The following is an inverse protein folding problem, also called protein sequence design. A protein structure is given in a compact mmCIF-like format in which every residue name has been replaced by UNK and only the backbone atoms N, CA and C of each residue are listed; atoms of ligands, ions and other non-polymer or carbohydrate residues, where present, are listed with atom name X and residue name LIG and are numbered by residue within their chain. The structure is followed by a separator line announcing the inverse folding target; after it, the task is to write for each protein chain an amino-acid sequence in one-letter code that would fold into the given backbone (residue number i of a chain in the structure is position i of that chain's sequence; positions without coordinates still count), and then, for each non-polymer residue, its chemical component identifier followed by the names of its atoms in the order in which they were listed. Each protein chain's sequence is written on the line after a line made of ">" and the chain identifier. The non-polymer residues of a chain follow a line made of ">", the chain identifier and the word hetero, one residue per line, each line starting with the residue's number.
data_IF_696894435992
#
_entry.id   IF_696894435992
#
_cell.length_a   1.000
_cell.length_b   1.000
_cell.length_c   1.000
_cell.angle_alpha   90.00
_cell.angle_beta   90.00
_cell.angle_gamma   90.00
#
_symmetry.space_group_name_H-M   'P 1'
#
loop_
_entity.id
_entity.type
_entity.pdbx_description
1 polymer ?
#
# COMPACT_ATOMS: atom_id res chain seq x y z
N UNK A 1 0.79 18.55 0.75
CA UNK A 1 1.32 17.74 2.04
C UNK A 1 1.53 16.40 1.60
N UNK A 2 2.80 16.15 3.05
CA UNK A 2 3.50 14.60 2.25
C UNK A 2 2.44 13.55 3.18
N UNK A 3 2.23 12.48 2.75
CA UNK A 3 1.16 11.28 2.97
C UNK A 3 1.97 9.95 3.43
N UNK A 4 2.02 9.31 4.27
CA UNK A 4 2.41 7.57 4.13
C UNK A 4 1.06 7.03 3.36
N UNK A 5 1.81 6.42 2.43
CA UNK A 5 0.75 5.10 2.02
C UNK A 5 1.34 3.81 1.34
N UNK A 6 0.57 2.89 1.27
CA UNK A 6 1.13 1.38 1.61
C UNK A 6 0.03 0.97 0.38
N UNK A 7 1.30 0.42 -1.37
CA UNK A 7 0.88 -0.22 -2.23
C UNK A 7 0.67 -2.02 -2.04
N UNK A 8 -0.47 -2.17 -1.76
CA UNK A 8 -0.68 -3.73 -1.20
C UNK A 8 -1.06 -4.77 -2.73
N UNK A 9 0.09 -5.90 -2.77
CA UNK A 9 -0.87 -6.97 -3.67
C UNK A 9 -1.39 -8.20 -3.00
N UNK A 10 -2.85 -7.86 -3.05
CA UNK A 10 -3.52 -9.37 -2.55
C UNK A 10 -3.48 -10.67 -3.13
N UNK A 11 -2.82 -11.35 -2.01
CA UNK A 11 -2.46 -12.93 -2.21
C UNK A 11 -3.62 -13.42 -3.05
N UNK A 12 -5.06 -13.14 -3.18
CA UNK A 12 -5.91 -13.70 -3.78
C UNK A 12 -7.20 -12.22 -3.85
N UNK A 13 -8.45 -12.69 -3.66
CA UNK A 13 -9.62 -12.41 -3.67
C UNK A 13 -9.55 -11.04 -2.49
N UNK A 14 -9.74 -9.97 -2.44
CA UNK A 14 -10.56 -9.60 -1.46
C UNK A 14 -12.17 -9.16 -1.44
N UNK A 15 -12.81 -9.89 -0.53
CA UNK A 15 -14.28 -9.83 -0.17
C UNK A 15 -14.47 -8.20 0.30
N UNK A 16 -13.68 -8.00 1.50
CA UNK A 16 -13.92 -6.45 1.54
C UNK A 16 -12.55 -5.80 2.07
N UNK A 17 -12.62 -5.02 0.66
CA UNK A 17 -11.23 -4.17 0.67
C UNK A 17 -11.06 -3.31 1.81
N UNK A 18 -12.37 -2.38 2.17
CA UNK A 18 -12.14 -1.41 3.55
C UNK A 18 -11.72 -2.30 4.83
N UNK A 19 -11.96 -3.20 5.31
CA UNK A 19 -11.98 -3.88 6.21
C UNK A 19 -10.58 -4.67 6.22
N UNK A 20 -9.86 -5.09 4.90
CA UNK A 20 -8.68 -5.02 4.92
C UNK A 20 -7.51 -4.17 4.95
N UNK A 21 -8.09 -3.09 4.50
CA UNK A 21 -7.06 -1.80 4.48
C UNK A 21 -7.08 -1.07 5.99
N UNK A 22 -8.15 -1.42 7.24
CA UNK A 22 -8.28 -0.90 8.39
C UNK A 22 -7.81 -2.25 9.30
N UNK A 23 -7.56 -3.34 8.83
CA UNK A 23 -6.77 -3.93 9.43
C UNK A 23 -5.06 -3.94 9.31
N UNK A 24 -4.56 -3.64 7.71
CA UNK A 24 -3.13 -3.48 8.16
C UNK A 24 -2.92 -1.89 8.22
N UNK A 25 -3.71 -0.81 8.41
CA UNK A 25 -3.22 0.08 9.10
C UNK A 25 -3.44 -0.41 10.88
N UNK A 26 -3.98 -0.90 11.35
CA UNK A 26 -4.04 -0.81 12.79
C UNK A 26 -2.61 -1.56 13.49
N UNK A 27 -2.48 -2.80 12.05
CA UNK A 27 -1.45 -3.75 12.33
C UNK A 27 -0.18 -2.80 12.31
N UNK A 28 0.11 -2.19 11.21
CA UNK A 28 1.33 -1.17 11.41
C UNK A 28 1.48 0.06 12.90
N UNK A 29 0.32 0.26 12.91
CA UNK A 29 0.14 1.48 13.95
C UNK A 29 0.57 0.40 15.43
N UNK A 30 0.25 -0.81 15.35
CA UNK A 30 0.50 -1.11 16.53
C UNK A 30 1.61 -1.44 16.98
N UNK A 31 2.51 -2.16 15.74
CA UNK A 31 3.24 -3.03 15.52
C UNK A 31 4.45 -2.75 15.50
N UNK A 32 4.58 -1.21 14.31
CA UNK A 32 5.64 -0.38 14.15
C UNK A 32 5.58 1.30 14.54
N UNK A 33 5.06 1.71 14.48
CA UNK A 33 4.48 3.05 14.69
C UNK A 33 3.12 4.03 14.49
N UNK A 34 2.68 4.75 15.34
CA UNK A 34 1.77 5.53 15.15
C UNK A 34 2.08 7.19 14.33
N UNK A 35 3.24 6.75 13.96
CA UNK A 35 3.86 8.03 13.11
C UNK A 35 4.19 7.71 11.60
N UNK A 36 4.05 6.49 11.41
CA UNK A 36 3.96 5.81 10.26
C UNK A 36 3.51 4.78 9.60
N UNK A 37 2.54 4.77 10.10
CA UNK A 37 1.67 3.65 9.88
C UNK A 37 0.65 4.34 8.33
N UNK A 38 0.59 3.75 7.21
CA UNK A 38 0.00 4.83 5.77
C UNK A 38 -1.61 4.78 6.14
N UNK A 39 -1.71 6.17 5.62
CA UNK A 39 -3.07 6.86 5.67
C UNK A 39 -4.02 6.74 4.52
N UNK A 40 -3.36 5.87 3.88
CA UNK A 40 -4.13 4.97 2.75
C UNK A 40 -3.44 3.72 2.57
N UNK A 41 -4.17 2.83 2.03
CA UNK A 41 -4.01 1.64 1.48
C UNK A 41 -4.43 1.55 -0.12
N UNK A 42 -3.65 1.85 -1.21
CA UNK A 42 -4.28 1.09 -2.13
C UNK A 42 -3.80 -0.21 -2.82
N UNK A 43 -4.97 -0.86 -2.97
CA UNK A 43 -4.46 -2.08 -3.64
C UNK A 43 -4.33 -1.96 -4.91
N UNK A 44 -3.58 -3.11 -5.81
CA UNK A 44 -2.93 -2.72 -6.99
C UNK A 44 -2.90 -4.30 -7.31
N UNK A 45 -3.07 -4.54 -9.00
CA UNK A 45 -2.53 -6.32 -9.44
C UNK A 45 -1.56 -6.43 -9.31
N UNK A 46 -0.44 -5.55 -9.46
CA UNK A 46 0.76 -5.68 -9.02
C UNK A 46 1.77 -4.24 -8.45
N UNK A 47 2.77 -5.02 -8.01
CA UNK A 47 3.92 -3.41 -8.21
C UNK A 47 4.69 -3.83 -9.49
N UNK A 48 5.07 -2.15 -10.13
CA UNK A 48 5.79 -1.99 -11.07
C UNK A 48 7.19 -2.29 -10.47
N UNK A 49 7.89 -3.34 -11.58
CA UNK A 49 9.10 -3.70 -11.82
C UNK A 49 9.90 -3.37 -12.65
N UNK A 50 11.15 -3.20 -12.72
CA UNK A 50 12.11 -3.25 -13.89
C UNK A 50 12.11 -4.73 -14.18
N UNK A 51 12.76 -4.94 -15.53
CA UNK A 51 13.05 -6.27 -16.10
C UNK A 51 14.24 -6.93 -15.08
N UNK A 52 14.94 -6.24 -14.44
CA UNK A 52 15.74 -6.93 -13.35
C UNK A 52 15.10 -7.19 -12.09
N UNK A 53 14.18 -6.88 -12.21
CA UNK A 53 13.30 -6.68 -10.29
C UNK A 53 13.16 -5.53 -9.79
N UNK A 54 13.70 -4.98 -9.98
CA UNK A 54 13.93 -3.80 -8.85
C UNK A 54 12.55 -2.82 -9.31
N UNK A 55 12.17 -2.23 -8.08
CA UNK A 55 10.52 -1.49 -7.58
C UNK A 55 10.59 -0.13 -8.10
N UNK A 56 10.06 0.31 -9.26
CA UNK A 56 9.54 1.51 -9.77
C UNK A 56 8.56 2.72 -8.79
N UNK A 57 9.21 2.75 -7.77
CA UNK A 57 8.52 3.68 -6.87
C UNK A 57 8.05 4.62 -7.75
N UNK A 58 8.41 5.23 -8.70
CA UNK A 58 8.17 6.10 -9.01
C UNK A 58 6.38 6.02 -9.68
N UNK A 59 6.25 5.04 -10.62
CA UNK A 59 5.40 4.56 -10.81
C UNK A 59 4.19 4.96 -10.06
N UNK A 60 4.22 3.76 -9.10
CA UNK A 60 3.21 3.67 -7.86
C UNK A 60 2.49 5.20 -6.91
N UNK A 61 3.72 6.22 -7.43
CA UNK A 61 2.98 7.71 -6.73
C UNK A 61 2.57 8.32 -8.14
N UNK A 62 2.69 7.82 -9.18
CA UNK A 62 1.67 8.83 -10.31
C UNK A 62 0.78 8.23 -10.41
N UNK A 63 0.61 7.11 -10.02
CA UNK A 63 -0.85 5.93 -10.24
C UNK A 63 -1.91 5.88 -8.84
N UNK A 64 -1.12 6.37 -8.19
CA UNK A 64 -1.75 6.65 -6.31
C UNK A 64 -2.17 8.13 -5.75
N UNK A 65 -1.76 8.93 -6.94
CA UNK A 65 -2.70 10.67 -7.09
C UNK A 65 -3.47 11.06 -7.52
N UNK A 66 -4.66 9.66 -8.00
CA UNK A 66 -5.96 9.85 -8.06
C UNK A 66 -7.08 10.10 -6.55
#
# INVERSE_FOLDING_TARGET
>A
GEEVVACVVPAGAVADPDALAAELQAKVRDEYSKHAYPRRVHFVDRLPKTPSGKLQRFLLRQGATD
#
